data_IF_639918055263
#
_entry.id   IF_639918055263
#
_cell.length_a   1.000
_cell.length_b   1.000
_cell.length_c   1.000
_cell.angle_alpha   90.00
_cell.angle_beta   90.00
_cell.angle_gamma   90.00
#
_symmetry.space_group_name_H-M   'P 1'
#
loop_
_entity.id
_entity.type
_entity.pdbx_description
1 polymer ?
#
# COMPACT_ATOMS: atom_id res chain seq x y z
N UNK A 1 15.04 -0.64 8.06
CA UNK A 1 15.19 0.04 6.82
C UNK A 1 14.33 -0.32 5.52
N UNK A 2 14.16 1.16 5.40
CA UNK A 2 12.74 1.12 4.25
C UNK A 2 13.25 1.89 3.03
N UNK A 3 13.68 1.22 2.23
CA UNK A 3 14.02 1.72 0.60
C UNK A 3 13.15 2.27 -0.36
N UNK A 4 13.35 2.42 -1.55
CA UNK A 4 13.01 2.74 -2.76
C UNK A 4 13.41 0.90 -3.44
N UNK A 5 11.94 0.40 -3.53
CA UNK A 5 12.10 -1.12 -4.30
C UNK A 5 12.93 -0.78 -5.65
N UNK A 6 13.35 -2.21 -6.51
CA UNK A 6 13.95 -2.21 -7.44
C UNK A 6 13.40 -3.22 -8.04
N UNK A 7 14.05 -3.45 -9.68
CA UNK A 7 13.78 -4.77 -10.07
C UNK A 7 14.38 -6.17 -9.30
N UNK A 8 15.33 -5.89 -8.92
CA UNK A 8 16.03 -6.59 -7.96
C UNK A 8 15.22 -7.11 -6.89
N UNK A 9 14.11 -6.35 -6.33
CA UNK A 9 13.43 -7.30 -5.38
C UNK A 9 11.95 -8.15 -5.61
N UNK A 10 12.13 -7.96 -7.26
CA UNK A 10 10.75 -8.97 -7.81
C UNK A 10 10.85 -10.30 -7.23
N UNK A 11 11.47 -10.96 -6.41
CA UNK A 11 11.44 -12.23 -6.29
C UNK A 11 10.84 -12.47 -4.86
N UNK A 12 11.64 -11.27 -3.78
CA UNK A 12 10.93 -11.44 -2.80
C UNK A 12 9.69 -10.72 -2.77
N UNK A 13 9.66 -10.09 -3.08
CA UNK A 13 8.06 -9.43 -3.37
C UNK A 13 7.06 -10.16 -3.66
N UNK A 14 7.73 -11.31 -4.69
CA UNK A 14 6.45 -11.87 -5.43
C UNK A 14 6.33 -13.49 -4.06
N UNK A 15 7.32 -13.41 -3.35
CA UNK A 15 7.38 -14.89 -2.67
C UNK A 15 6.32 -14.38 -1.12
N UNK A 16 6.55 -13.14 -1.17
CA UNK A 16 5.80 -12.39 0.27
C UNK A 16 4.18 -12.24 -0.23
N UNK A 17 3.78 -11.53 -1.45
CA UNK A 17 2.93 -11.36 -2.45
C UNK A 17 2.01 -12.94 -1.66
N UNK A 18 2.67 -14.04 -2.53
CA UNK A 18 1.73 -15.54 -2.55
C UNK A 18 1.70 -16.17 -1.07
N UNK A 19 2.27 -15.20 -0.26
CA UNK A 19 2.17 -15.84 1.18
C UNK A 19 0.95 -14.82 1.81
N UNK A 20 1.33 -13.71 1.48
CA UNK A 20 -0.21 -13.13 2.72
C UNK A 20 -1.36 -12.88 1.85
N UNK A 21 -1.05 -13.45 0.47
CA UNK A 21 -2.63 -12.54 -0.22
C UNK A 21 -3.19 -13.86 -1.02
N UNK A 22 -4.35 -14.27 -0.83
CA UNK A 22 -5.29 -15.23 -1.57
C UNK A 22 -5.45 -14.91 -2.96
N UNK A 23 -5.87 -13.75 -3.25
CA UNK A 23 -5.12 -13.27 -4.94
C UNK A 23 -4.42 -12.39 -4.87
N UNK A 24 -2.96 -13.19 -4.77
CA UNK A 24 -1.74 -12.25 -5.41
C UNK A 24 -1.40 -11.47 -6.61
N UNK A 25 -1.11 -10.61 -6.60
CA UNK A 25 -0.73 -9.97 -7.66
C UNK A 25 0.19 -10.66 -8.53
N UNK A 26 0.26 -10.79 -10.25
CA UNK A 26 1.13 -11.79 -10.61
C UNK A 26 2.58 -11.07 -10.92
N UNK A 27 3.56 -12.30 -11.61
CA UNK A 27 4.87 -11.47 -11.79
C UNK A 27 4.84 -10.45 -12.86
N UNK A 28 3.87 -10.31 -13.62
CA UNK A 28 3.76 -9.04 -14.51
C UNK A 28 3.32 -7.80 -14.27
N UNK A 29 2.41 -7.98 -13.36
CA UNK A 29 2.27 -6.83 -12.58
C UNK A 29 3.25 -6.49 -11.66
N UNK A 30 3.63 -7.09 -10.94
CA UNK A 30 5.05 -6.72 -10.07
C UNK A 30 5.92 -5.98 -10.85
N UNK A 31 6.15 -6.78 -11.62
CA UNK A 31 7.32 -6.19 -12.64
C UNK A 31 7.13 -4.84 -13.55
N UNK A 32 6.23 -4.79 -14.05
CA UNK A 32 5.37 -3.82 -14.36
C UNK A 32 5.34 -2.63 -13.60
N UNK A 33 4.74 -2.47 -12.71
CA UNK A 33 4.86 -1.68 -11.44
C UNK A 33 6.45 -1.34 -10.73
N UNK A 34 7.29 -1.92 -11.02
CA UNK A 34 8.52 -2.09 -10.57
C UNK A 34 9.06 -0.91 -11.90
N UNK A 35 8.57 -1.25 -12.85
CA UNK A 35 9.46 -0.79 -14.04
C UNK A 35 9.00 0.60 -14.48
N UNK A 36 7.74 1.14 -13.72
CA UNK A 36 7.23 2.16 -14.28
C UNK A 36 7.49 3.67 -13.70
N UNK A 37 8.81 3.72 -13.29
CA UNK A 37 8.79 5.18 -13.06
C UNK A 37 8.94 6.22 -13.84
N UNK A 38 8.42 7.23 -13.96
CA UNK A 38 8.04 7.82 -12.45
C UNK A 38 6.80 7.81 -11.69
N UNK A 39 6.04 7.29 -12.67
CA UNK A 39 4.68 7.19 -11.85
C UNK A 39 4.52 6.33 -10.51
N UNK A 40 5.45 5.19 -10.59
CA UNK A 40 5.12 4.47 -9.74
C UNK A 40 6.34 4.39 -8.57
N UNK A 41 5.90 5.07 -7.05
CA UNK A 41 6.90 5.12 -6.06
C UNK A 41 6.77 3.99 -5.06
N UNK A 42 7.51 2.65 -5.04
CA UNK A 42 7.70 1.72 -4.34
C UNK A 42 8.69 1.53 -3.01
N UNK A 43 8.50 1.26 -2.00
CA UNK A 43 9.14 0.52 -1.12
C UNK A 43 9.36 -0.55 -0.64
N UNK A 44 10.16 -1.01 -0.22
CA UNK A 44 10.89 -2.44 0.61
C UNK A 44 11.29 -1.87 2.08
N UNK A 45 10.33 -2.54 3.04
CA UNK A 45 11.43 -2.64 4.07
C UNK A 45 11.97 -4.11 4.48
N UNK A 46 13.53 -3.31 5.43
CA UNK A 46 14.19 -4.62 5.53
C UNK A 46 14.80 -4.74 6.76
N UNK A 47 15.02 -5.79 7.10
CA UNK A 47 15.49 -5.97 8.51
C UNK A 47 16.21 -7.29 8.70
N UNK A 48 17.88 -6.85 9.03
CA UNK A 48 19.20 -7.95 9.22
C UNK A 48 18.89 -8.26 7.95
N UNK A 49 18.83 -7.83 6.74
CA UNK A 49 19.84 -8.10 5.62
C UNK A 49 18.24 -9.10 4.85
N UNK A 50 16.86 -9.32 5.40
CA UNK A 50 16.18 -9.82 4.84
C UNK A 50 14.75 -8.73 4.42
N UNK A 51 13.88 -8.84 3.40
CA UNK A 51 12.71 -8.23 3.05
C UNK A 51 11.67 -8.60 3.64
N UNK A 52 10.79 -7.79 4.82
CA UNK A 52 9.80 -8.32 5.78
C UNK A 52 8.41 -7.62 5.12
N UNK A 53 8.52 -6.33 4.21
CA UNK A 53 7.10 -5.87 4.08
C UNK A 53 7.43 -5.36 2.88
N UNK A 54 6.61 -4.92 1.61
CA UNK A 54 6.39 -3.42 0.77
C UNK A 54 5.15 -2.73 0.77
N UNK A 55 5.41 -1.61 -0.15
CA UNK A 55 4.44 -0.72 -0.42
C UNK A 55 4.09 -0.36 -2.09
N UNK A 56 3.36 -0.34 -2.36
CA UNK A 56 3.32 -0.13 -3.71
C UNK A 56 2.49 1.18 -3.99
N UNK A 57 2.89 2.26 -4.55
CA UNK A 57 1.78 3.67 -4.44
C UNK A 57 2.03 4.30 -6.36
N UNK A 58 1.36 4.99 -6.78
CA UNK A 58 1.33 5.62 -7.73
C UNK A 58 1.15 7.06 -7.18
N UNK A 59 2.25 7.84 -8.06
CA UNK A 59 2.25 8.98 -7.45
C UNK A 59 2.66 10.04 -8.68
N UNK A 60 1.23 11.04 -8.81
CA UNK A 60 1.46 12.22 -10.44
C UNK A 60 0.78 13.36 -9.32
N UNK A 61 2.14 14.75 -9.07
CA UNK A 61 1.84 15.35 -8.88
C UNK A 61 1.31 15.39 -7.13
N UNK A 62 0.45 16.33 -7.17
CA UNK A 62 -0.27 16.11 -5.51
C UNK A 62 -1.40 15.02 -5.46
N UNK A 63 -1.36 14.03 -6.25
CA UNK A 63 -2.00 12.74 -6.40
C UNK A 63 -1.62 11.56 -5.99
N UNK A 64 -1.49 10.85 -4.96
CA UNK A 64 -1.47 9.37 -4.40
C UNK A 64 -2.23 8.67 -4.34
N UNK A 65 -2.20 7.51 -5.04
CA UNK A 65 -2.61 6.07 -4.86
C UNK A 65 -1.82 4.89 -4.27
N UNK A 66 -2.33 4.38 -2.77
CA UNK A 66 -1.59 3.69 -2.42
C UNK A 66 -2.37 2.14 -3.17
N UNK A 67 -1.58 0.96 -3.59
CA UNK A 67 -1.58 0.42 -4.38
C UNK A 67 -1.94 -1.26 -3.42
N UNK A 68 -0.89 -1.37 -3.11
CA UNK A 68 -0.72 -2.68 -2.26
C UNK A 68 0.31 -2.05 -0.71
N UNK A 69 0.20 -3.14 0.52
CA UNK A 69 1.01 -2.40 1.71
C UNK A 69 1.10 -4.19 2.00
N UNK A 70 2.18 -4.93 2.13
CA UNK A 70 2.42 -6.02 2.91
C UNK A 70 3.28 -5.91 4.06
N UNK A 71 3.19 -6.98 4.90
CA UNK A 71 4.00 -7.46 5.76
C UNK A 71 4.30 -8.56 5.89
N UNK A 72 5.32 -9.58 5.89
CA UNK A 72 5.44 -11.26 5.77
C UNK A 72 5.03 -11.51 6.91
N UNK A 73 4.23 -12.96 6.89
CA UNK A 73 3.80 -13.46 7.96
C UNK A 73 4.63 -13.60 9.85
N UNK A 74 5.65 -13.68 9.25
CA UNK A 74 6.37 -13.55 10.85
C UNK A 74 6.52 -12.62 11.54
N UNK A 75 6.23 -11.34 10.73
CA UNK A 75 6.66 -9.78 10.98
C UNK A 75 5.31 -9.16 11.35
N UNK A 76 3.80 -10.07 11.07
CA UNK A 76 2.99 -9.27 11.10
C UNK A 76 2.47 -9.02 12.74
N UNK A 77 1.51 -8.21 12.84
CA UNK A 77 1.28 -7.65 14.17
C UNK A 77 2.21 -7.15 15.11
N UNK A 78 3.55 -6.73 14.50
CA UNK A 78 4.52 -5.96 15.69
C UNK A 78 4.43 -4.93 14.73
N UNK A 79 3.59 -4.09 14.24
CA UNK A 79 3.77 -2.72 14.04
C UNK A 79 4.48 -2.08 13.26
N UNK A 80 5.48 -2.91 12.06
CA UNK A 80 5.93 -2.58 11.21
C UNK A 80 5.05 -2.46 9.82
N UNK A 81 4.01 -2.44 9.39
CA UNK A 81 2.38 -2.13 9.01
C UNK A 81 2.56 -0.61 9.28
N UNK A 82 2.77 -0.11 10.36
CA UNK A 82 2.48 0.84 10.75
C UNK A 82 3.39 2.07 10.52
N UNK A 83 4.82 1.25 10.82
CA UNK A 83 5.84 1.83 10.87
C UNK A 83 6.49 2.00 8.84
N UNK A 84 6.04 1.39 8.25
CA UNK A 84 5.86 1.58 6.66
C UNK A 84 5.04 2.70 6.19
N UNK A 85 3.60 2.12 6.37
CA UNK A 85 2.97 2.93 6.30
C UNK A 85 3.37 4.84 6.66
N UNK A 86 3.71 5.07 8.00
CA UNK A 86 3.61 6.14 8.34
C UNK A 86 5.35 7.17 7.85
N UNK A 87 6.46 6.23 7.24
CA UNK A 87 7.35 6.72 6.47
C UNK A 87 6.73 7.03 5.26
N UNK A 88 6.03 6.45 4.41
CA UNK A 88 5.67 6.63 3.10
C UNK A 88 4.70 7.77 3.38
N UNK A 89 3.79 8.28 3.99
CA UNK A 89 3.16 9.39 4.64
C UNK A 89 3.71 10.72 4.70
N UNK A 90 4.55 10.06 5.49
CA UNK A 90 5.84 11.77 5.93
C UNK A 90 6.90 11.95 4.74
N UNK A 91 6.46 11.27 3.93
CA UNK A 91 6.68 12.23 2.14
C UNK A 91 5.89 13.11 1.78
N UNK A 92 4.85 13.33 2.21
CA UNK A 92 3.66 14.52 1.22
C UNK A 92 3.38 15.02 2.12
N UNK A 93 2.97 16.42 1.59
CA UNK A 93 2.37 17.52 2.38
C UNK A 93 1.09 17.89 2.35
N UNK A 94 0.33 18.64 3.33
CA UNK A 94 -0.53 18.79 3.05
C UNK A 94 -1.84 18.94 1.98
N UNK A 95 -0.61 19.59 1.23
CA UNK A 95 -1.80 19.73 -0.43
C UNK A 95 -2.14 18.19 -1.32
N UNK A 96 -1.69 17.17 -0.05
CA UNK A 96 -1.54 15.69 -1.53
C UNK A 96 -2.69 15.73 -0.92
N UNK A 97 -3.72 14.79 -1.95
CA UNK A 97 -4.58 13.84 -2.13
C UNK A 97 -4.17 12.22 -2.31
N UNK A 98 -4.58 11.68 -0.94
CA UNK A 98 -4.28 10.08 -1.01
C UNK A 98 -5.67 9.72 -0.87
N UNK A 99 -5.14 8.59 -1.59
CA UNK A 99 -6.82 7.87 -1.61
C UNK A 99 -6.14 6.24 -2.48
N UNK A 100 -7.12 4.76 -1.74
CA UNK A 100 -6.53 4.04 -1.96
C UNK A 100 -8.34 3.05 -1.95
N UNK A 101 -7.79 1.63 -2.50
CA UNK A 101 -9.10 0.45 -2.82
C UNK A 101 -8.84 -0.59 -1.98
N UNK A 102 -9.48 -0.55 -1.62
CA UNK A 102 -9.17 -2.04 -0.07
C UNK A 102 -10.14 -2.89 -0.57
N UNK A 103 -9.63 -3.97 -0.45
CA UNK A 103 -11.10 -5.76 -0.41
C UNK A 103 -12.06 -4.87 1.09
N UNK A 104 -12.93 -5.06 0.81
CA UNK A 104 -13.96 -5.28 2.06
C UNK A 104 -13.72 -6.09 2.80
N UNK A 105 -13.33 -7.19 2.51
CA UNK A 105 -12.48 -8.19 3.70
C UNK A 105 -11.66 -7.93 4.11
N UNK A 106 -10.84 -7.21 3.69
CA UNK A 106 -9.51 -6.91 4.57
C UNK A 106 -9.45 -5.82 5.64
N UNK A 107 -10.06 -6.63 7.03
CA UNK A 107 -10.12 -6.02 8.04
C UNK A 107 -8.49 -5.42 8.35
N UNK A 108 -7.59 -6.06 8.48
CA UNK A 108 -6.08 -5.53 8.67
C UNK A 108 -5.77 -4.14 8.23
N UNK A 109 -5.92 -4.80 6.86
CA UNK A 109 -5.85 -2.81 6.14
C UNK A 109 -6.63 -1.79 6.48
N UNK A 110 -7.77 -2.16 6.53
CA UNK A 110 -8.99 -1.60 7.02
C UNK A 110 -8.59 -0.30 8.12
N UNK A 111 -8.46 -1.38 8.81
CA UNK A 111 -8.21 -0.66 10.91
C UNK A 111 -6.83 0.24 10.30
N UNK A 112 -5.38 -0.42 9.89
CA UNK A 112 -4.55 0.46 9.54
C UNK A 112 -4.70 1.61 8.87
N UNK A 113 -5.22 1.69 7.78
CA UNK A 113 -5.50 3.01 6.88
C UNK A 113 -6.66 4.21 7.99
N UNK A 114 -7.76 3.36 8.98
CA UNK A 114 -8.28 4.45 9.69
C UNK A 114 -7.20 4.98 10.87
N UNK A 115 -6.46 4.25 11.07
CA UNK A 115 -5.56 4.83 12.08
C UNK A 115 -5.23 5.97 11.44
N UNK A 116 -4.63 6.09 10.14
CA UNK A 116 -4.16 6.95 9.83
C UNK A 116 -4.95 8.31 9.08
N UNK A 117 -5.73 8.17 9.54
CA UNK A 117 -6.99 9.01 9.03
C UNK A 117 -7.04 8.97 7.70
N UNK A 118 -7.53 7.94 7.40
CA UNK A 118 -8.20 7.87 5.87
C UNK A 118 -9.52 7.58 6.36
N UNK A 119 -10.56 7.79 5.65
CA UNK A 119 -11.86 7.33 5.48
C UNK A 119 -12.70 6.70 4.32
N UNK A 120 -13.57 5.87 5.00
CA UNK A 120 -14.31 5.73 3.58
C UNK A 120 -15.24 6.53 3.04
N UNK A 121 -14.70 6.47 1.58
CA UNK A 121 -15.94 7.70 0.60
C UNK A 121 -16.72 6.86 -0.29
N UNK A 122 -16.94 5.47 -0.45
CA UNK A 122 -17.08 4.85 -1.48
C UNK A 122 -16.93 3.41 -1.55
N UNK A 123 -17.79 2.92 -2.22
CA UNK A 123 -17.33 0.86 -2.71
C UNK A 123 -17.68 0.88 -4.31
N UNK A 124 -16.69 0.16 -4.30
CA UNK A 124 -17.03 -0.61 -6.00
C UNK A 124 -17.62 -1.71 -6.02
N UNK A 125 -18.81 -1.88 -5.97
CA UNK A 125 -19.54 -3.17 -6.19
C UNK A 125 -19.18 -3.85 -7.32
N UNK A 126 -18.61 -5.49 -6.80
CA UNK A 126 -18.22 -6.62 -8.00
C UNK A 126 -16.48 -6.08 -8.47
N UNK A 127 -16.10 -5.06 -7.65
CA UNK A 127 -14.75 -4.57 -8.32
C UNK A 127 -13.64 -5.91 -8.54
N UNK A 128 -13.43 -6.49 -7.96
CA UNK A 128 -12.80 -7.71 -8.17
C UNK A 128 -12.70 -9.01 -9.31
N UNK A 129 -12.06 -9.13 -9.48
CA UNK A 129 -12.47 -10.77 -10.62
C UNK A 129 -13.23 -11.91 -9.64
N UNK A 130 -13.12 -12.04 -8.12
CA UNK A 130 -13.76 -12.60 -7.25
C UNK A 130 -15.19 -12.05 -6.98
N UNK A 131 -15.75 -11.10 -7.62
CA UNK A 131 -16.87 -10.44 -7.35
C UNK A 131 -16.85 -9.60 -5.96
N UNK A 132 -15.96 -9.89 -4.89
CA UNK A 132 -16.00 -8.95 -3.94
C UNK A 132 -15.58 -7.29 -3.91
N UNK A 133 -16.56 -6.71 -3.29
CA UNK A 133 -16.56 -5.18 -3.30
C UNK A 133 -15.48 -4.66 -2.89
N UNK A 134 -14.54 -3.54 -3.20
CA UNK A 134 -13.46 -2.30 -2.94
C UNK A 134 -14.43 -1.19 -2.04
N UNK A 135 -13.96 -1.31 -1.19
CA UNK A 135 -13.93 0.20 -0.18
C UNK A 135 -13.00 0.89 -0.82
N UNK A 136 -13.26 2.31 -0.93
CA UNK A 136 -12.55 3.34 -1.16
C UNK A 136 -12.31 4.14 -0.23
N UNK A 137 -11.10 4.58 -0.08
CA UNK A 137 -10.56 5.28 1.27
C UNK A 137 -9.37 6.41 1.03
N UNK A 138 -9.81 8.01 1.42
CA UNK A 138 -9.33 8.90 1.14
C UNK A 138 -8.62 9.45 2.66
N UNK A 139 -7.43 10.22 2.79
CA UNK A 139 -6.77 10.83 3.42
C UNK A 139 -6.80 12.36 3.22
N UNK A 140 -7.35 12.98 4.09
CA UNK A 140 -7.41 14.52 4.17
C UNK A 140 -6.57 14.82 5.08
N UNK A 141 -5.76 15.78 4.67
CA UNK A 141 -4.73 16.81 5.78
C UNK A 141 -5.27 17.29 6.77
N UNK A 142 -4.43 17.28 8.05
CA UNK A 142 -4.98 18.39 8.80
C UNK A 142 -5.90 19.63 8.81
N UNK A 143 -5.31 20.18 7.45
CA UNK A 143 -5.60 21.74 7.35
C UNK A 143 -7.32 21.75 6.92
N UNK A 144 -7.42 20.46 5.94
CA UNK A 144 -8.62 20.05 5.56
C UNK A 144 -9.81 19.62 6.56
N UNK A 145 -9.07 18.64 7.25
CA UNK A 145 -9.89 18.27 8.42
C UNK A 145 -10.51 19.32 9.45
N UNK A 146 -10.18 20.00 9.58
CA UNK A 146 -10.42 21.24 9.73
C UNK A 146 -11.41 22.43 9.47
N UNK A 147 -11.56 22.15 8.38
CA UNK A 147 -12.49 22.92 7.57
C UNK A 147 -13.67 22.10 7.68
#
# INVERSE_FOLDING_TARGET
MIRIATLNDLTDILSIEKKVFKHPWSIEQLSWELNSQPVTENHVMIARGNMIGYLFSHVVDDDVQILNIAIDIPFQHKGYGEQLLSYFLDQFNADSSIHLEVRKSNFPAINLYLKFGFHETGTRKGYYSDGEDAIIMQRYSLIHGLV
#
